data_IF_020497072897
#
_entry.id   IF_020497072897
#
_cell.length_a   1.000
_cell.length_b   1.000
_cell.length_c   1.000
_cell.angle_alpha   90.00
_cell.angle_beta   90.00
_cell.angle_gamma   90.00
#
_symmetry.space_group_name_H-M   'P 1'
#
loop_
_entity.id
_entity.type
_entity.pdbx_description
1 polymer ?
#
# COMPACT_ATOMS: atom_id res chain seq x y z
N UNK A 1 7.49 1.48 -11.35
CA UNK A 1 8.61 2.16 -10.42
C UNK A 1 7.68 3.73 -10.16
N UNK A 2 7.06 4.50 -10.81
CA UNK A 2 6.46 5.43 -10.32
C UNK A 2 5.15 5.29 -9.91
N UNK A 3 4.32 4.27 -9.98
CA UNK A 3 3.23 3.51 -9.21
C UNK A 3 3.68 3.08 -7.74
N UNK A 4 4.45 2.67 -7.74
CA UNK A 4 5.30 2.26 -6.29
C UNK A 4 5.47 3.86 -5.44
N UNK A 5 6.44 4.45 -5.84
CA UNK A 5 6.27 5.74 -5.60
C UNK A 5 5.05 6.53 -5.48
N UNK A 6 3.95 6.58 -6.22
CA UNK A 6 2.63 7.24 -5.52
C UNK A 6 2.16 6.30 -3.94
N UNK A 7 2.34 5.16 -4.28
CA UNK A 7 2.27 4.53 -2.80
C UNK A 7 3.16 4.63 -1.70
N UNK A 8 4.34 4.90 -1.71
CA UNK A 8 5.23 5.68 -1.28
C UNK A 8 4.64 7.22 -0.45
N UNK A 9 4.88 8.10 -1.36
CA UNK A 9 3.87 9.35 -1.23
C UNK A 9 2.59 9.30 -1.26
N UNK A 10 1.82 8.22 -1.34
CA UNK A 10 0.48 8.28 -0.73
C UNK A 10 0.55 8.08 1.05
N UNK A 11 1.09 7.04 1.85
CA UNK A 11 1.31 6.95 2.85
C UNK A 11 1.93 8.21 3.55
N UNK A 12 2.62 8.33 3.14
CA UNK A 12 3.52 9.91 3.26
C UNK A 12 2.05 11.14 3.69
N UNK A 13 1.48 11.07 2.60
CA UNK A 13 0.91 12.13 2.57
C UNK A 13 -0.78 11.93 3.38
N UNK A 14 -0.73 10.59 3.38
CA UNK A 14 -1.58 10.08 4.68
C UNK A 14 -1.67 10.07 5.61
N UNK A 15 -0.50 10.37 6.49
CA UNK A 15 -0.31 10.31 7.54
C UNK A 15 0.19 11.23 8.03
N UNK A 16 0.53 12.29 7.06
CA UNK A 16 1.02 13.89 7.97
C UNK A 16 0.74 14.68 7.01
N UNK A 17 -0.24 14.95 6.25
CA UNK A 17 -0.60 15.69 4.97
C UNK A 17 0.29 16.48 4.05
N UNK A 18 1.06 17.64 4.98
CA UNK A 18 1.60 18.63 3.86
C UNK A 18 3.10 17.82 4.07
N UNK A 19 3.61 17.49 2.85
CA UNK A 19 4.49 16.94 2.99
C UNK A 19 5.76 17.61 1.33
N UNK A 20 7.04 17.59 1.13
CA UNK A 20 7.97 17.79 0.42
C UNK A 20 7.42 16.92 -0.71
N UNK A 21 7.08 17.45 -2.07
CA UNK A 21 6.91 16.44 -3.02
C UNK A 21 7.94 16.38 -4.13
N UNK A 22 8.58 15.66 -5.06
CA UNK A 22 9.84 15.82 -5.82
C UNK A 22 8.82 14.59 -6.73
N UNK A 23 9.50 14.71 -7.70
CA UNK A 23 9.33 13.98 -8.95
C UNK A 23 10.98 13.19 -9.44
N UNK A 24 12.09 13.89 -9.31
CA UNK A 24 13.59 12.98 -9.37
C UNK A 24 14.29 13.76 -7.76
N UNK A 25 15.10 13.16 -8.12
CA UNK A 25 16.13 12.92 -6.50
C UNK A 25 16.57 14.54 -6.32
N UNK A 26 16.72 15.83 -5.83
CA UNK A 26 16.77 16.88 -5.30
C UNK A 26 17.86 16.98 -3.93
N UNK A 27 18.80 17.31 -3.89
CA UNK A 27 20.06 17.71 -2.68
C UNK A 27 19.47 19.02 -2.09
N UNK A 28 18.47 19.71 -2.74
CA UNK A 28 18.14 20.87 -1.90
C UNK A 28 16.98 21.02 -1.00
N UNK A 29 17.11 21.50 -0.25
CA UNK A 29 15.54 21.65 0.45
C UNK A 29 14.42 21.91 -0.21
N UNK A 30 13.76 21.20 -0.18
CA UNK A 30 11.94 21.62 -1.06
C UNK A 30 10.80 21.82 -0.10
N UNK A 31 10.19 22.34 0.00
CA UNK A 31 9.46 23.24 0.55
C UNK A 31 8.09 22.04 0.81
N UNK A 32 7.41 22.09 2.14
CA UNK A 32 6.12 21.45 1.75
C UNK A 32 5.08 21.52 0.72
N UNK A 33 4.57 20.98 -0.28
CA UNK A 33 3.47 21.24 -1.16
C UNK A 33 2.02 21.06 -0.24
N UNK A 34 1.09 22.03 -1.18
CA UNK A 34 -0.38 21.58 -0.61
C UNK A 34 -0.93 20.60 -0.88
N UNK A 35 -1.92 20.05 0.04
CA UNK A 35 -2.50 18.15 0.37
C UNK A 35 -3.30 18.44 -0.96
N UNK A 36 -3.71 19.63 -1.57
CA UNK A 36 -4.30 19.60 -2.63
C UNK A 36 -3.37 19.18 -4.26
N UNK A 37 -2.20 19.94 -4.06
CA UNK A 37 -1.65 19.48 -5.13
C UNK A 37 -0.67 18.02 -5.45
N UNK A 38 -0.73 17.95 -3.83
CA UNK A 38 0.01 16.16 -3.73
C UNK A 38 -1.06 15.24 -4.29
N UNK A 39 -2.40 15.32 -3.67
CA UNK A 39 -3.70 14.45 -4.14
C UNK A 39 -3.40 14.53 -5.70
N UNK A 40 -3.87 15.64 -6.31
CA UNK A 40 -3.97 16.06 -7.77
C UNK A 40 -2.55 15.15 -8.81
N UNK A 41 -1.37 14.98 -8.35
CA UNK A 41 -0.35 14.68 -8.89
C UNK A 41 -0.35 13.73 -8.45
N UNK A 42 -0.83 12.55 -7.74
CA UNK A 42 -0.75 11.22 -6.96
C UNK A 42 -1.62 10.89 -8.50
N UNK A 43 -2.94 11.37 -8.03
CA UNK A 43 -4.28 10.47 -8.84
C UNK A 43 -4.27 10.71 -10.60
N UNK A 44 -3.31 11.84 -11.14
CA UNK A 44 -2.78 12.12 -12.05
C UNK A 44 -1.60 10.90 -12.87
N UNK A 45 -0.64 10.68 -11.94
CA UNK A 45 0.08 9.71 -12.13
C UNK A 45 -0.51 8.72 -12.08
N UNK A 46 -1.27 7.92 -11.20
CA UNK A 46 -1.95 6.86 -10.64
C UNK A 46 -2.74 6.38 -12.57
N UNK A 47 -3.37 7.31 -12.77
CA UNK A 47 -4.52 7.20 -13.73
C UNK A 47 -3.74 6.82 -15.60
N UNK A 48 -2.82 7.77 -15.49
CA UNK A 48 -1.91 7.40 -16.42
C UNK A 48 -1.15 6.24 -16.42
N UNK A 49 -0.58 5.86 -15.28
CA UNK A 49 0.48 4.42 -15.20
C UNK A 49 0.08 3.25 -14.98
N UNK A 50 -1.67 3.28 -14.55
CA UNK A 50 -2.12 2.41 -14.72
C UNK A 50 -2.23 1.04 -15.65
N UNK A 51 -3.03 2.08 -17.12
CA UNK A 51 -2.47 1.28 -18.16
C UNK A 51 -1.92 0.54 -18.96
N UNK A 52 -0.50 0.47 -17.64
CA UNK A 52 0.63 0.17 -18.33
C UNK A 52 1.10 -1.38 -17.01
N UNK A 53 0.85 -1.30 -16.37
CA UNK A 53 0.59 -2.45 -15.36
C UNK A 53 0.06 -3.69 -15.97
N UNK A 54 0.16 -4.75 -15.22
CA UNK A 54 -0.21 -6.38 -15.70
C UNK A 54 -1.70 -6.05 -14.89
N UNK A 55 -2.47 -6.73 -15.59
CA UNK A 55 -3.64 -7.49 -14.72
C UNK A 55 -3.16 -8.64 -14.25
N UNK A 56 -3.79 -9.21 -13.06
CA UNK A 56 -3.45 -10.18 -12.47
C UNK A 56 -4.64 -11.00 -12.81
N UNK A 57 -3.76 -12.45 -13.26
CA UNK A 57 -4.66 -13.51 -13.50
C UNK A 57 -4.23 -15.33 -12.70
N UNK A 58 -4.94 -16.04 -12.96
CA UNK A 58 -4.24 -17.42 -12.06
C UNK A 58 -2.97 -17.69 -13.21
N UNK A 59 -2.74 -17.51 -13.79
CA UNK A 59 -1.41 -17.82 -14.57
C UNK A 59 -0.74 -17.20 -14.13
N UNK A 60 -0.51 -15.85 -13.83
CA UNK A 60 0.50 -14.43 -14.13
C UNK A 60 0.70 -14.16 -12.62
N UNK A 61 -0.16 -14.70 -11.35
CA UNK A 61 -0.26 -14.51 -9.81
C UNK A 61 0.84 -13.86 -9.22
N UNK A 62 1.46 -15.98 -9.06
CA UNK A 62 3.10 -16.20 -8.53
C UNK A 62 3.83 -15.06 -9.33
N UNK A 63 4.20 -14.67 -10.59
CA UNK A 63 5.37 -13.96 -11.28
C UNK A 63 5.02 -12.69 -10.78
N UNK A 64 3.76 -11.95 -10.92
CA UNK A 64 3.35 -10.55 -9.99
C UNK A 64 3.36 -10.55 -8.53
N UNK A 65 3.29 -11.58 -7.68
CA UNK A 65 3.68 -11.55 -6.05
C UNK A 65 4.30 -10.51 -5.72
N UNK A 66 3.59 -9.06 -5.04
CA UNK A 66 4.68 -8.27 -4.37
C UNK A 66 4.90 -7.27 -5.65
N UNK A 67 4.59 -7.09 -6.73
CA UNK A 67 4.74 -6.25 -7.84
C UNK A 67 3.21 -5.70 -8.04
N UNK A 68 3.62 -4.00 -8.41
CA UNK A 68 2.48 -3.37 -8.77
C UNK A 68 1.14 -3.82 -9.77
N UNK A 69 0.54 -3.95 -9.94
CA UNK A 69 -0.72 -4.31 -10.43
C UNK A 69 -2.12 -3.19 -11.39
N UNK A 70 -2.31 -3.12 -12.09
CA UNK A 70 -3.59 -2.00 -12.18
C UNK A 70 -4.45 -2.32 -11.59
N UNK A 71 -4.71 -3.21 -10.20
CA UNK A 71 -5.57 -3.47 -9.19
C UNK A 71 -4.95 -2.99 -7.99
N UNK A 72 -4.44 -2.84 -7.89
CA UNK A 72 -2.86 -1.68 -6.92
C UNK A 72 -3.09 -0.31 -7.42
N UNK A 73 -3.51 0.09 -8.57
CA UNK A 73 -3.07 1.48 -8.59
C UNK A 73 -4.77 1.66 -8.84
N UNK A 74 -5.54 0.95 -8.78
CA UNK A 74 -7.27 1.36 -9.45
C UNK A 74 -7.58 1.50 -7.42
N UNK A 75 -7.34 0.57 -7.23
CA UNK A 75 -7.47 0.53 -5.10
C UNK A 75 -7.18 2.01 -4.94
N UNK A 76 -5.92 2.18 -5.36
CA UNK A 76 -5.21 3.42 -4.60
C UNK A 76 -5.77 4.68 -5.39
N UNK A 77 -6.43 5.11 -6.16
CA UNK A 77 -7.14 6.19 -7.04
C UNK A 77 -8.43 6.12 -5.91
N UNK A 78 -9.36 4.85 -5.65
CA UNK A 78 -10.57 4.70 -5.29
C UNK A 78 -10.24 5.17 -4.00
N UNK A 79 -9.51 4.96 -3.04
CA UNK A 79 -8.87 5.46 -1.63
C UNK A 79 -9.12 7.36 -2.02
N UNK A 80 -7.93 7.51 -3.13
CA UNK A 80 -7.57 8.75 -3.07
C UNK A 80 -9.03 9.89 -3.45
N UNK A 81 -9.75 9.11 -3.72
CA UNK A 81 -11.05 10.07 -4.59
C UNK A 81 -11.88 9.79 -3.54
N UNK A 82 -12.12 8.63 -2.57
CA UNK A 82 -13.13 8.73 -1.74
C UNK A 82 -12.94 9.34 -0.04
N UNK A 83 -11.72 9.90 -0.13
CA UNK A 83 -11.27 10.64 0.94
C UNK A 83 -10.46 11.78 0.45
N UNK A 84 -10.98 12.39 -0.60
CA UNK A 84 -10.41 13.75 -1.28
C UNK A 84 -11.00 14.85 -0.19
N UNK A 85 -12.19 14.91 0.32
CA UNK A 85 -12.72 15.84 1.75
C UNK A 85 -11.70 16.33 2.61
N UNK A 86 -11.31 14.96 3.10
CA UNK A 86 -10.23 14.95 4.49
C UNK A 86 -8.84 15.35 4.25
N UNK A 87 -8.57 14.99 2.96
CA UNK A 87 -7.35 16.14 2.57
C UNK A 87 -7.71 17.85 1.98
N UNK A 88 -8.81 18.10 2.44
CA UNK A 88 -9.53 19.39 1.36
C UNK A 88 -9.17 19.50 0.26
N UNK A 89 -9.54 18.71 -0.97
CA UNK A 89 -9.43 18.81 -2.01
C UNK A 89 -11.16 18.75 -2.59
N UNK A 90 -11.40 20.05 -3.28
CA UNK A 90 -12.78 20.96 -3.28
C UNK A 90 -12.75 20.35 -5.00
N UNK A 91 -13.69 20.70 -5.68
CA UNK A 91 -14.51 20.60 -7.26
C UNK A 91 -13.29 21.72 -7.87
N UNK A 92 -13.15 23.20 -7.16
CA UNK A 92 -12.46 24.05 -7.04
C UNK A 92 -11.01 23.97 -7.63
N UNK A 93 -10.06 23.10 -6.62
CA UNK A 93 -8.81 23.32 -6.66
C UNK A 93 -8.22 22.18 -6.71
N UNK A 94 -9.15 21.29 -7.00
CA UNK A 94 -8.36 19.30 -7.62
C UNK A 94 -7.47 19.48 -8.94
N UNK A 95 -8.00 20.37 -9.81
CA UNK A 95 -6.97 20.36 -10.87
C UNK A 95 -7.94 19.51 -11.96
N UNK A 96 -9.46 18.81 -11.43
CA UNK A 96 -9.61 17.97 -12.91
C UNK A 96 -10.93 18.58 -13.41
N UNK A 97 -10.89 18.86 -14.88
CA UNK A 97 -12.09 19.50 -15.61
C UNK A 97 -13.53 18.82 -15.42
N UNK A 98 -13.37 17.40 -15.14
CA UNK A 98 -14.47 16.47 -15.23
C UNK A 98 -15.18 16.71 -13.47
N UNK A 99 -14.20 17.00 -12.64
CA UNK A 99 -15.21 17.07 -11.02
C UNK A 99 -15.68 18.97 -10.91
N UNK A 100 -17.38 18.16 -11.07
CA UNK A 100 -18.00 20.04 -10.93
C UNK A 100 -18.34 20.21 -9.45
N UNK A 101 -18.81 18.31 -8.64
CA UNK A 101 -19.06 18.90 -7.59
C UNK A 101 -18.49 17.19 -6.63
N UNK A 102 -18.93 17.12 -5.09
CA UNK A 102 -18.68 16.37 -4.55
C UNK A 102 -18.99 15.29 -4.53
N UNK A 103 -19.96 14.91 -5.29
CA UNK A 103 -20.66 13.97 -5.72
C UNK A 103 -19.51 13.62 -6.99
N UNK A 104 -19.32 14.00 -7.69
CA UNK A 104 -18.44 13.40 -9.18
C UNK A 104 -17.12 12.60 -8.26
N UNK A 105 -16.60 13.17 -7.13
CA UNK A 105 -15.60 12.00 -6.36
C UNK A 105 -15.83 10.52 -6.12
N UNK A 106 -17.10 11.00 -5.29
CA UNK A 106 -17.71 9.66 -4.99
C UNK A 106 -17.53 8.63 -6.48
N UNK A 107 -18.05 9.30 -7.36
CA UNK A 107 -18.44 8.60 -8.67
C UNK A 107 -17.23 8.07 -9.57
N UNK A 108 -16.63 8.58 -9.62
CA UNK A 108 -14.87 8.62 -9.72
C UNK A 108 -14.59 7.32 -8.92
N UNK A 109 -14.85 7.55 -7.54
CA UNK A 109 -14.36 6.17 -6.67
C UNK A 109 -15.04 5.05 -7.35
N UNK A 110 -16.58 5.20 -7.25
CA UNK A 110 -17.15 3.66 -7.47
C UNK A 110 -16.50 3.24 -9.19
N UNK A 111 -16.56 4.46 -10.02
CA UNK A 111 -15.72 3.84 -11.07
C UNK A 111 -14.32 2.91 -10.92
N UNK A 112 -13.28 3.26 -10.09
CA UNK A 112 -12.37 2.79 -10.01
C UNK A 112 -12.43 1.00 -9.26
N UNK A 113 -13.42 1.11 -7.91
CA UNK A 113 -13.42 0.04 -7.55
C UNK A 113 -14.28 -0.84 -8.39
N UNK A 114 -15.43 -0.66 -9.52
CA UNK A 114 -16.10 -1.05 -10.71
C UNK A 114 -14.78 -1.87 -11.55
N UNK A 115 -13.60 -1.04 -11.87
CA UNK A 115 -12.58 -2.09 -12.44
C UNK A 115 -11.91 -2.81 -12.12
N UNK A 116 -11.88 -3.00 -10.44
CA UNK A 116 -11.52 -3.58 -10.27
C UNK A 116 -12.11 -5.17 -9.75
N UNK A 117 -13.54 -4.87 -9.75
CA UNK A 117 -14.36 -5.90 -9.21
C UNK A 117 -14.31 -6.13 -11.02
N UNK A 118 -14.39 -5.96 -12.16
CA UNK A 118 -14.72 -6.42 -13.33
C UNK A 118 -13.66 -7.10 -13.73
N UNK A 119 -12.47 -6.78 -13.26
CA UNK A 119 -11.16 -7.22 -14.29
C UNK A 119 -10.88 -8.89 -12.76
N UNK A 120 -12.02 -9.23 -12.09
CA UNK A 120 -12.41 -10.65 -12.11
C UNK A 120 -10.80 -11.72 -11.36
N UNK A 121 -9.81 -10.27 -11.47
CA UNK A 121 -8.69 -10.58 -10.52
C UNK A 121 -8.13 -11.36 -9.16
N UNK A 122 -9.26 -10.83 -8.56
CA UNK A 122 -9.83 -11.00 -6.90
C UNK A 122 -10.87 -11.00 -6.47
N UNK A 123 -10.78 -12.45 -5.24
CA UNK A 123 -12.01 -12.27 -4.88
C UNK A 123 -11.98 -12.78 -3.53
N UNK A 124 -12.79 -12.54 -2.40
CA UNK A 124 -13.11 -12.85 -0.88
C UNK A 124 -12.78 -14.09 -0.89
N UNK A 125 -11.67 -14.48 0.19
CA UNK A 125 -11.55 -15.95 0.96
C UNK A 125 -12.71 -16.11 1.47
N UNK A 126 -12.84 -17.82 1.53
CA UNK A 126 -14.03 -18.16 2.57
C UNK A 126 -13.50 -18.16 3.82
N UNK A 127 -12.65 -18.56 3.97
CA UNK A 127 -11.49 -18.28 5.23
C UNK A 127 -11.19 -16.80 5.82
N UNK A 128 -11.95 -16.26 6.52
CA UNK A 128 -11.19 -14.65 6.86
C UNK A 128 -9.71 -15.70 7.45
N UNK A 129 -9.28 -16.13 7.70
CA UNK A 129 -7.79 -16.60 8.46
C UNK A 129 -7.12 -16.27 7.44
N UNK A 130 -7.47 -16.87 6.08
CA UNK A 130 -6.37 -17.28 5.08
C UNK A 130 -5.43 -16.13 5.06
N UNK A 131 -5.80 -15.05 4.59
CA UNK A 131 -4.85 -14.09 4.36
C UNK A 131 -3.92 -13.73 5.45
N UNK A 132 -4.16 -14.51 6.65
CA UNK A 132 -2.88 -14.28 8.30
C UNK A 132 -2.54 -15.42 8.67
N UNK A 133 -2.43 -16.71 7.56
CA UNK A 133 -2.02 -17.46 7.74
C UNK A 133 -0.63 -17.55 7.17
N UNK A 134 0.74 -18.84 7.96
CA UNK A 134 2.31 -18.66 7.00
C UNK A 134 2.12 -18.58 5.77
N UNK A 135 1.46 -19.31 4.96
CA UNK A 135 1.75 -19.66 3.98
C UNK A 135 0.29 -18.73 3.38
N UNK A 136 0.42 -17.39 2.93
CA UNK A 136 -0.78 -16.61 2.76
C UNK A 136 -0.24 -16.39 1.20
N UNK A 137 0.67 -16.35 0.61
CA UNK A 137 1.09 -16.21 -1.13
C UNK A 137 0.31 -16.78 -2.42
N UNK A 138 -0.62 -17.69 -1.65
CA UNK A 138 -1.57 -17.92 -2.77
C UNK A 138 -2.93 -17.46 -2.67
N UNK A 139 -3.31 -16.65 -1.58
CA UNK A 139 -4.72 -15.70 -1.32
C UNK A 139 -4.44 -14.82 -2.46
N UNK A 140 -6.39 -14.50 -3.27
CA UNK A 140 -6.65 -13.59 -4.47
C UNK A 140 -6.91 -12.75 -3.44
N UNK A 141 -7.56 -12.61 -2.55
CA UNK A 141 -7.63 -11.24 -1.53
C UNK A 141 -6.91 -9.87 -1.51
N UNK A 142 -5.90 -10.43 -1.26
CA UNK A 142 -4.66 -9.64 -1.39
C UNK A 142 -4.28 -8.82 -2.61
N UNK A 143 -4.85 -7.69 -2.58
CA UNK A 143 -4.57 -6.86 -3.97
C UNK A 143 -2.91 -6.61 -3.79
N UNK A 144 -2.45 -5.91 -3.20
CA UNK A 144 -1.14 -6.04 -2.95
C UNK A 144 -0.37 -6.09 -1.66
N UNK A 145 1.19 -6.84 -1.71
CA UNK A 145 1.43 -7.03 -0.75
C UNK A 145 3.12 -6.91 -0.62
N UNK A 146 3.76 -6.82 0.79
CA UNK A 146 5.24 -6.37 1.04
C UNK A 146 5.50 -7.55 1.12
N UNK A 147 6.27 -8.14 0.44
CA UNK A 147 6.79 -10.02 0.64
C UNK A 147 7.41 -10.28 1.66
N UNK A 148 7.16 -10.37 2.69
CA UNK A 148 8.27 -10.47 3.86
C UNK A 148 8.38 -12.26 3.47
N UNK A 149 9.40 -12.63 3.62
CA UNK A 149 10.22 -13.86 2.99
C UNK A 149 11.63 -13.98 4.15
N UNK A 150 11.49 -15.05 5.12
CA UNK A 150 12.47 -15.35 5.97
C UNK A 150 14.04 -16.07 5.66
N UNK A 151 13.74 -16.78 4.28
CA UNK A 151 14.93 -17.57 3.20
C UNK A 151 15.54 -16.52 2.36
N UNK A 152 15.57 -15.64 2.22
CA UNK A 152 15.81 -15.01 1.51
C UNK A 152 17.13 -13.95 1.08
N UNK A 153 17.70 -13.88 -0.12
CA UNK A 153 19.12 -13.06 -0.07
C UNK A 153 19.48 -12.30 0.27
N UNK A 154 17.79 -11.52 0.60
CA UNK A 154 17.82 -10.20 1.02
C UNK A 154 18.30 -9.56 2.30
N UNK A 155 18.32 -11.08 3.09
CA UNK A 155 18.51 -10.57 4.33
C UNK A 155 19.82 -9.21 4.47
N UNK A 156 19.51 -8.30 5.03
CA UNK A 156 20.13 -7.26 5.26
C UNK A 156 21.04 -7.43 6.55
N UNK A 157 22.66 -7.33 6.47
CA UNK A 157 23.30 -7.44 7.19
C UNK A 157 23.53 -5.92 7.58
N UNK A 158 23.02 -5.62 9.04
CA UNK A 158 23.38 -4.32 9.27
C UNK A 158 25.05 -4.00 9.58
N UNK A 159 25.67 -3.01 9.84
CA UNK A 159 27.24 -2.56 9.87
C UNK A 159 27.88 -3.55 10.76
N UNK A 160 27.50 -4.36 11.68
CA UNK A 160 28.28 -4.92 12.61
C UNK A 160 28.00 -6.65 12.33
N UNK A 161 27.61 -6.66 10.76
CA UNK A 161 27.29 -8.12 10.01
C UNK A 161 26.47 -8.67 10.57
N UNK A 162 25.59 -8.44 11.69
CA UNK A 162 24.80 -9.25 12.11
C UNK A 162 23.34 -9.22 11.13
N UNK A 163 22.41 -10.22 10.69
CA UNK A 163 21.57 -10.50 10.34
C UNK A 163 20.46 -9.71 10.87
N UNK A 164 20.21 -8.74 10.42
CA UNK A 164 18.63 -7.72 10.42
C UNK A 164 17.64 -8.71 10.60
N UNK A 165 16.76 -8.90 11.44
CA UNK A 165 15.69 -9.68 11.12
C UNK A 165 14.66 -8.88 10.06
N UNK A 166 14.55 -9.37 9.28
CA UNK A 166 13.24 -8.97 8.47
C UNK A 166 11.92 -9.02 8.90
N UNK A 167 11.47 -9.52 10.28
CA UNK A 167 10.26 -10.02 10.61
C UNK A 167 10.25 -9.08 11.71
N UNK A 168 10.90 -8.20 11.70
CA UNK A 168 11.14 -7.11 12.80
C UNK A 168 9.59 -6.56 13.27
N UNK A 169 8.43 -6.46 12.59
CA UNK A 169 6.78 -6.13 12.66
C UNK A 169 6.45 -7.06 13.41
N UNK A 170 6.84 -8.56 13.19
CA UNK A 170 6.60 -9.66 13.56
C UNK A 170 7.11 -10.00 14.98
N UNK A 171 8.59 -9.72 15.30
CA UNK A 171 8.71 -10.19 16.32
C UNK A 171 8.59 -8.98 17.40
N UNK A 172 7.96 -7.59 17.05
CA UNK A 172 7.47 -6.58 18.10
C UNK A 172 6.11 -6.79 18.25
N UNK A 173 5.15 -7.65 17.56
CA UNK A 173 3.74 -7.78 18.07
C UNK A 173 3.62 -8.92 18.44
N UNK A 174 5.46 -9.97 19.08
CA UNK A 174 5.08 -11.22 19.42
C UNK A 174 5.70 -10.66 20.81
N UNK A 175 4.80 -11.37 22.13
CA UNK A 175 5.21 -11.44 23.07
C UNK A 175 6.10 -12.12 23.54
N UNK A 176 7.81 -11.91 24.31
CA UNK A 176 8.61 -12.45 24.82
C UNK A 176 8.11 -14.02 25.17
N UNK A 177 7.43 -13.97 26.27
CA UNK A 177 7.06 -15.29 27.07
C UNK A 177 6.11 -16.25 26.23
N UNK A 178 5.93 -15.88 25.19
CA UNK A 178 5.13 -16.81 24.07
C UNK A 178 6.27 -17.50 22.50
N UNK A 179 6.94 -17.43 23.30
CA UNK A 179 8.50 -17.92 22.34
C UNK A 179 8.20 -19.67 21.95
N UNK A 180 7.77 -20.27 23.08
CA UNK A 180 7.31 -21.49 22.79
C UNK A 180 6.10 -21.96 21.95
N UNK A 181 5.07 -21.25 22.49
CA UNK A 181 3.83 -21.39 21.62
C UNK A 181 4.08 -20.51 20.39
N UNK A 182 4.66 -19.92 19.86
CA UNK A 182 4.80 -19.54 18.32
C UNK A 182 5.89 -20.09 17.70
N UNK A 183 6.28 -21.17 18.23
CA UNK A 183 7.69 -21.80 17.53
C UNK A 183 8.43 -20.84 16.63
N UNK A 184 8.90 -19.58 17.69
CA UNK A 184 10.02 -18.69 16.84
C UNK A 184 11.32 -19.26 17.13
N UNK A 185 12.07 -19.14 16.49
CA UNK A 185 13.51 -19.53 16.66
C UNK A 185 14.05 -17.98 17.32
N UNK A 186 13.87 -17.13 16.82
CA UNK A 186 14.27 -16.19 18.01
C UNK A 186 13.47 -15.36 19.21
N UNK A 187 13.98 -14.56 19.90
CA UNK A 187 13.21 -13.88 20.87
C UNK A 187 12.47 -13.11 20.47
N UNK A 188 11.06 -13.05 20.38
CA UNK A 188 10.20 -12.05 20.18
C UNK A 188 10.41 -10.82 21.16
N UNK A 189 10.38 -10.12 21.07
CA UNK A 189 10.05 -8.32 21.39
C UNK A 189 8.81 -8.14 22.09
N UNK A 190 8.71 -7.44 23.16
CA UNK A 190 7.86 -7.25 24.12
C UNK A 190 7.52 -5.49 23.51
N UNK A 191 7.01 -5.62 21.77
CA UNK A 191 6.78 -3.92 21.27
C UNK A 191 5.51 -3.43 21.58
N UNK A 192 4.49 -4.39 20.90
CA UNK A 192 3.02 -4.13 21.33
C UNK A 192 1.81 -4.78 22.32
N UNK A 193 1.49 -4.75 22.76
CA UNK A 193 0.51 -5.49 23.97
C UNK A 193 -1.06 -4.89 23.91
N UNK A 194 -1.72 -5.66 23.58
CA UNK A 194 -3.11 -5.68 23.48
C UNK A 194 -3.40 -4.80 25.09
N UNK A 195 -3.93 -3.64 25.10
CA UNK A 195 -4.45 -3.61 26.55
C UNK A 195 -5.85 -4.58 27.12
N UNK A 196 -5.40 -5.06 28.13
CA UNK A 196 -6.24 -5.84 29.14
C UNK A 196 -8.17 -4.63 28.78
N UNK A 197 -8.28 -5.74 28.99
CA UNK A 197 -10.11 -5.15 28.57
C UNK A 197 -10.93 -5.38 29.97
#
# INVERSE_FOLDING_TARGET
LKVLRCYYYYTLFDAFGRIPYLEDYSSAAVPQSETWEIWNKLVTSLDHEAQFLPIITEQNHAENYGRCSQGMAYTLLARLYLNAASYGVTPANCGIESIKSESDFYAECVKYCQKVIDSQSYHIEDDFFANFKILNENSRENIFVIVENGNSAYNYRDVAGKMSNKLRITNLSLNYCFQTCWNTIDKPWNGFCAPED
#
